data_IF_099845330844
#
_entry.id   IF_099845330844
#
_cell.length_a   1.000
_cell.length_b   1.000
_cell.length_c   1.000
_cell.angle_alpha   90.00
_cell.angle_beta   90.00
_cell.angle_gamma   90.00
#
_symmetry.space_group_name_H-M   'P 1'
#
loop_
_entity.id
_entity.type
_entity.pdbx_description
1 polymer ?
#
# COMPACT_ATOMS: atom_id res chain seq x y z
N UNK A 1 32.60 -40.67 -21.83
CA UNK A 1 31.38 -41.33 -21.43
C UNK A 1 31.14 -41.50 -19.99
N UNK A 2 30.04 -40.90 -19.35
CA UNK A 2 29.71 -40.73 -17.83
C UNK A 2 30.32 -39.62 -17.57
N UNK A 3 29.44 -38.08 -17.21
CA UNK A 3 29.80 -37.25 -16.43
C UNK A 3 28.24 -36.06 -16.36
N UNK A 4 27.45 -36.80 -16.86
CA UNK A 4 25.88 -35.87 -17.19
C UNK A 4 25.09 -36.40 -16.31
N UNK A 5 24.51 -36.69 -15.06
CA UNK A 5 23.55 -36.68 -14.07
C UNK A 5 23.63 -36.02 -12.81
N UNK A 6 24.08 -34.80 -12.55
CA UNK A 6 23.94 -34.15 -11.62
C UNK A 6 23.42 -32.81 -11.42
N UNK A 7 22.56 -32.03 -12.94
CA UNK A 7 22.02 -30.91 -12.95
C UNK A 7 20.58 -30.68 -13.18
N UNK A 8 19.34 -31.47 -12.84
CA UNK A 8 18.53 -31.86 -12.80
C UNK A 8 17.67 -32.44 -12.11
N UNK A 9 17.23 -31.41 -10.91
CA UNK A 9 16.12 -32.03 -9.92
C UNK A 9 16.46 -31.02 -8.68
N UNK A 10 16.58 -29.71 -9.18
CA UNK A 10 15.85 -27.93 -8.17
C UNK A 10 14.62 -27.37 -8.83
N UNK A 11 14.22 -28.70 -8.87
CA UNK A 11 12.61 -28.63 -8.85
C UNK A 11 12.22 -27.81 -7.11
N UNK A 12 12.04 -26.48 -6.67
CA UNK A 12 11.52 -26.48 -6.11
C UNK A 12 10.38 -27.27 -5.68
N UNK A 13 10.79 -28.31 -4.42
CA UNK A 13 10.00 -28.72 -3.46
C UNK A 13 9.39 -27.63 -2.84
N UNK A 14 8.49 -27.18 -3.34
CA UNK A 14 7.30 -26.75 -2.53
C UNK A 14 6.66 -27.52 -1.28
N UNK A 15 7.45 -27.84 0.10
CA UNK A 15 6.99 -28.88 1.21
C UNK A 15 5.34 -29.04 1.30
N UNK A 16 5.02 -30.14 1.15
CA UNK A 16 3.02 -30.29 0.85
C UNK A 16 2.59 -29.67 2.27
N UNK A 17 3.23 -29.68 3.09
CA UNK A 17 3.09 -29.34 4.52
C UNK A 17 2.37 -27.86 4.47
N UNK A 18 3.15 -26.80 3.88
CA UNK A 18 2.63 -25.34 3.29
C UNK A 18 1.86 -25.28 2.70
N UNK A 19 1.05 -26.28 1.76
CA UNK A 19 -0.35 -26.11 1.20
C UNK A 19 -1.31 -27.06 2.33
N UNK A 20 -1.03 -27.77 3.22
CA UNK A 20 -1.93 -28.31 3.74
C UNK A 20 -2.79 -27.13 5.17
N UNK A 21 -1.86 -26.44 5.43
CA UNK A 21 -2.53 -25.81 6.36
C UNK A 21 -2.60 -24.31 6.04
N UNK A 22 -2.69 -24.15 4.68
CA UNK A 22 -2.84 -22.64 3.78
C UNK A 22 -4.20 -22.30 3.97
N UNK A 23 -5.31 -23.29 4.03
CA UNK A 23 -6.62 -23.75 3.42
C UNK A 23 -7.73 -23.99 5.51
N UNK A 24 -8.34 -23.16 5.82
CA UNK A 24 -8.73 -23.62 7.07
C UNK A 24 -10.19 -24.35 6.65
N UNK A 25 -10.46 -24.16 5.30
CA UNK A 25 -11.88 -25.09 5.13
C UNK A 25 -12.09 -25.83 3.95
N UNK A 26 -12.59 -26.42 3.62
CA UNK A 26 -12.36 -27.30 2.25
C UNK A 26 -12.77 -26.40 0.93
N UNK A 27 -13.89 -25.49 1.48
CA UNK A 27 -14.92 -24.28 0.85
C UNK A 27 -14.23 -23.14 0.23
N UNK A 28 -12.58 -22.96 0.54
CA UNK A 28 -11.86 -22.01 0.33
C UNK A 28 -10.91 -22.94 -0.28
N UNK A 29 -9.94 -24.08 0.02
CA UNK A 29 -9.71 -24.96 -0.97
C UNK A 29 -10.48 -24.58 -2.59
N UNK A 30 -11.38 -25.02 -2.47
CA UNK A 30 -12.42 -25.09 -3.90
C UNK A 30 -12.38 -23.91 -4.52
N UNK A 31 -12.73 -22.92 -4.03
CA UNK A 31 -12.56 -21.50 -4.04
C UNK A 31 -11.33 -20.90 -4.91
N UNK A 32 -10.56 -21.58 -4.21
CA UNK A 32 -9.00 -20.89 -4.62
C UNK A 32 -8.53 -21.27 -5.83
N UNK A 33 -9.13 -22.35 -5.65
CA UNK A 33 -8.79 -23.62 -6.95
C UNK A 33 -9.05 -22.96 -8.51
N UNK A 34 -10.44 -22.66 -8.13
CA UNK A 34 -11.49 -22.02 -9.45
C UNK A 34 -11.13 -20.55 -9.78
N UNK A 35 -11.02 -20.10 -8.34
CA UNK A 35 -10.99 -18.83 -9.02
C UNK A 35 -9.19 -18.59 -9.59
N UNK A 36 -8.95 -18.83 -9.23
CA UNK A 36 -6.98 -19.06 -10.23
C UNK A 36 -7.18 -19.63 -11.00
N UNK A 37 -8.15 -20.93 -11.99
CA UNK A 37 -8.40 -21.81 -13.11
C UNK A 37 -8.79 -20.50 -13.83
N UNK A 38 -9.86 -20.45 -13.05
CA UNK A 38 -10.53 -18.41 -14.24
C UNK A 38 -9.48 -17.88 -14.06
N UNK A 39 -9.08 -17.04 -13.30
CA UNK A 39 -7.74 -16.19 -13.74
C UNK A 39 -6.89 -16.66 -15.03
N UNK A 40 -6.10 -17.88 -14.94
CA UNK A 40 -5.48 -18.06 -15.71
C UNK A 40 -6.48 -18.38 -17.34
N UNK A 41 -7.23 -18.94 -17.44
CA UNK A 41 -8.23 -18.82 -18.67
C UNK A 41 -8.70 -17.26 -19.03
N UNK A 42 -9.23 -16.20 -18.14
CA UNK A 42 -9.40 -15.22 -18.62
C UNK A 42 -8.44 -14.17 -18.71
N UNK A 43 -7.10 -14.19 -18.06
CA UNK A 43 -5.62 -13.73 -18.22
C UNK A 43 -5.84 -13.70 -19.56
N UNK A 44 -6.01 -15.01 -20.17
CA UNK A 44 -5.58 -16.18 -21.75
C UNK A 44 -6.29 -15.52 -22.51
N UNK A 45 -8.04 -14.91 -22.14
CA UNK A 45 -8.78 -14.84 -23.12
C UNK A 45 -8.88 -13.56 -23.98
N UNK A 46 -8.43 -12.13 -22.92
CA UNK A 46 -8.32 -10.85 -23.22
C UNK A 46 -7.13 -10.60 -23.87
N UNK A 47 -7.30 -10.75 -25.88
CA UNK A 47 -6.05 -10.27 -26.62
C UNK A 47 -6.07 -8.57 -26.86
N UNK A 48 -6.98 -8.13 -25.98
CA UNK A 48 -6.75 -6.72 -26.05
C UNK A 48 -7.94 -5.74 -25.86
N UNK A 49 -7.74 -4.83 -25.32
CA UNK A 49 -8.68 -3.79 -24.66
C UNK A 49 -8.53 -2.71 -24.49
N UNK A 50 -9.76 -1.74 -24.98
CA UNK A 50 -9.95 -0.34 -25.22
C UNK A 50 -10.76 0.19 -23.68
N UNK A 51 -10.14 1.07 -23.06
CA UNK A 51 -10.73 2.15 -21.93
C UNK A 51 -10.90 3.43 -21.58
N UNK A 52 -11.35 4.20 -21.55
CA UNK A 52 -11.12 5.74 -20.79
C UNK A 52 -10.84 5.47 -19.34
N UNK A 53 -9.69 5.73 -18.82
CA UNK A 53 -9.25 5.84 -17.11
C UNK A 53 -9.12 7.23 -16.44
N UNK A 54 -9.52 7.30 -15.51
CA UNK A 54 -9.18 8.81 -14.74
C UNK A 54 -8.85 8.39 -13.65
N UNK A 55 -7.95 9.38 -12.85
CA UNK A 55 -7.61 8.93 -11.79
C UNK A 55 -7.30 10.30 -11.10
N UNK A 56 -7.58 10.63 -9.86
CA UNK A 56 -7.50 11.40 -8.90
C UNK A 56 -6.50 11.25 -7.59
N UNK A 57 -5.56 11.72 -7.54
CA UNK A 57 -5.01 11.71 -5.57
C UNK A 57 -4.87 13.04 -5.17
N UNK A 58 -5.21 13.28 -4.26
CA UNK A 58 -5.07 13.88 -3.19
C UNK A 58 -4.86 13.81 -1.94
N UNK A 59 -3.44 15.07 -1.55
CA UNK A 59 -2.73 14.58 -0.38
C UNK A 59 -2.93 16.48 0.58
N UNK A 60 -3.29 15.94 2.05
CA UNK A 60 -3.54 16.86 2.82
C UNK A 60 -2.58 17.13 3.69
N UNK A 61 -2.70 18.39 4.28
CA UNK A 61 -1.87 18.45 5.53
C UNK A 61 -2.85 19.07 6.94
N UNK A 62 -3.12 17.98 7.74
CA UNK A 62 -3.89 18.25 9.44
C UNK A 62 -2.64 19.16 10.32
N UNK A 63 -2.74 19.67 10.20
CA UNK A 63 -1.67 20.73 11.55
C UNK A 63 -2.46 21.58 12.75
N UNK A 64 -2.86 21.22 14.03
CA UNK A 64 -3.25 21.66 14.65
C UNK A 64 -4.64 21.68 14.73
N UNK A 65 -5.58 22.34 13.71
CA UNK A 65 -6.75 22.74 13.43
C UNK A 65 -7.09 22.87 11.97
N UNK A 66 -6.56 23.09 11.16
CA UNK A 66 -6.57 23.30 9.76
C UNK A 66 -6.54 22.38 8.50
N UNK A 67 -7.29 22.10 7.81
CA UNK A 67 -6.47 21.39 6.65
C UNK A 67 -6.14 21.99 5.74
N UNK A 68 -5.13 21.72 5.01
CA UNK A 68 -5.07 22.08 3.71
C UNK A 68 -4.62 20.89 2.59
N UNK A 69 -4.78 21.56 1.31
CA UNK A 69 -4.42 20.51 0.36
C UNK A 69 -2.47 21.14 -0.02
N UNK A 70 -2.37 19.90 0.31
CA UNK A 70 -0.60 20.06 -0.37
C UNK A 70 -0.47 19.74 -1.27
N UNK A 71 -0.91 18.69 -1.88
CA UNK A 71 -0.75 18.07 -3.28
C UNK A 71 -2.19 17.39 -4.03
N UNK A 72 -2.27 17.83 -4.54
CA UNK A 72 -3.56 16.94 -5.99
C UNK A 72 -2.76 16.72 -7.47
N UNK A 73 -3.34 15.77 -7.48
CA UNK A 73 -3.29 15.69 -9.31
C UNK A 73 -4.40 14.86 -9.92
N UNK A 74 -4.77 14.71 -11.06
CA UNK A 74 -5.97 14.16 -11.84
C UNK A 74 -5.42 13.79 -12.83
N UNK A 75 -5.95 12.78 -13.36
CA UNK A 75 -5.12 12.08 -14.48
C UNK A 75 -6.61 11.58 -15.29
N UNK A 76 -6.46 11.74 -16.73
CA UNK A 76 -7.73 11.16 -17.55
C UNK A 76 -6.62 10.79 -18.66
N UNK A 77 -7.21 9.11 -19.39
CA UNK A 77 -6.10 8.63 -20.25
C UNK A 77 -7.48 7.70 -20.86
N UNK A 78 -6.81 7.53 -22.23
CA UNK A 78 -7.45 6.69 -23.12
C UNK A 78 -6.03 5.48 -23.52
N UNK A 79 -6.86 4.02 -23.08
CA UNK A 79 -5.53 3.11 -22.87
C UNK A 79 -6.02 2.23 -24.07
N UNK A 80 -5.41 2.10 -24.82
CA UNK A 80 -5.67 0.72 -26.19
C UNK A 80 -4.61 -0.08 -25.79
N UNK A 81 -4.62 -1.32 -24.73
CA UNK A 81 -3.74 -2.32 -24.26
C UNK A 81 -3.69 -3.68 -25.54
N UNK A 82 -2.86 -4.12 -25.80
CA UNK A 82 -2.89 -5.47 -26.32
C UNK A 82 -1.97 -6.15 -25.44
N UNK A 83 -2.26 -7.50 -25.86
CA UNK A 83 -1.40 -8.57 -25.69
C UNK A 83 0.01 -8.63 -26.21
N UNK A 84 0.89 -9.29 -25.58
CA UNK A 84 2.07 -9.50 -26.32
C UNK A 84 2.64 -8.16 -27.31
N UNK A 85 2.23 -7.39 -27.34
CA UNK A 85 2.55 -6.16 -28.38
C UNK A 85 2.94 -5.17 -27.67
N UNK A 86 3.24 -3.88 -28.34
CA UNK A 86 3.19 -2.29 -27.98
C UNK A 86 1.53 -1.91 -28.05
N UNK A 87 1.17 -1.48 -26.53
CA UNK A 87 0.21 -1.37 -26.21
C UNK A 87 0.16 0.55 -26.25
N UNK A 88 -0.84 1.17 -26.74
CA UNK A 88 -0.99 2.96 -26.54
C UNK A 88 -1.61 3.64 -25.66
N UNK A 89 -1.16 4.72 -25.42
CA UNK A 89 -1.98 5.32 -23.83
C UNK A 89 -2.02 6.46 -24.63
N UNK A 90 -3.38 7.20 -24.89
CA UNK A 90 -3.26 9.17 -25.52
C UNK A 90 -3.80 9.52 -24.12
N UNK A 91 -3.14 10.64 -23.64
CA UNK A 91 -3.49 11.73 -22.87
C UNK A 91 -4.46 12.58 -22.85
N UNK A 92 -5.71 12.56 -22.16
CA UNK A 92 -7.16 13.17 -22.54
C UNK A 92 -7.34 14.28 -21.66
N UNK A 93 -6.11 14.31 -20.40
CA UNK A 93 -6.31 15.72 -19.53
C UNK A 93 -5.49 15.15 -18.47
N UNK A 94 -4.74 16.31 -18.41
CA UNK A 94 -3.58 16.08 -17.62
C UNK A 94 -3.27 17.42 -15.81
N UNK A 95 -3.74 17.60 -14.71
CA UNK A 95 -3.34 18.63 -14.18
C UNK A 95 -2.77 18.21 -12.87
N UNK A 96 -2.01 18.93 -12.00
CA UNK A 96 -0.92 18.46 -11.15
C UNK A 96 -1.08 19.70 -10.33
N UNK A 97 -1.45 20.20 -8.52
CA UNK A 97 -1.31 21.15 -8.17
C UNK A 97 -0.67 20.95 -6.84
N UNK A 98 0.59 21.64 -6.96
CA UNK A 98 1.84 21.70 -5.64
C UNK A 98 1.35 22.66 -4.78
N UNK A 99 0.59 23.30 -4.29
CA UNK A 99 -0.06 24.69 -3.69
C UNK A 99 1.13 25.00 -2.24
N UNK A 100 1.90 24.27 -2.00
CA UNK A 100 3.21 24.75 -0.97
C UNK A 100 4.81 24.95 -2.01
N UNK A 101 4.77 24.47 -3.06
CA UNK A 101 5.79 24.77 -3.54
C UNK A 101 5.72 25.70 -5.34
N UNK A 102 5.13 25.36 -5.72
CA UNK A 102 4.00 26.07 -7.30
C UNK A 102 2.97 26.57 -7.17
N UNK A 103 2.75 27.91 -7.75
CA UNK A 103 1.30 28.69 -7.82
C UNK A 103 0.65 28.72 -9.02
N UNK A 104 -0.30 27.85 -8.93
CA UNK A 104 -1.89 27.28 -9.67
C UNK A 104 -1.87 25.98 -9.96
N UNK A 105 -2.32 25.37 -11.37
CA UNK A 105 -2.19 24.31 -11.94
C UNK A 105 -1.36 24.12 -13.22
N UNK A 106 -0.41 22.94 -12.78
CA UNK A 106 0.71 22.38 -13.96
C UNK A 106 0.20 21.29 -14.51
N UNK A 107 1.20 21.25 -15.61
CA UNK A 107 1.06 19.76 -16.03
C UNK A 107 2.26 19.01 -15.41
N UNK A 108 1.72 17.57 -14.89
CA UNK A 108 2.87 16.30 -14.20
C UNK A 108 4.00 16.91 -14.63
N UNK A 109 5.34 16.55 -14.27
CA UNK A 109 6.56 16.50 -14.75
C UNK A 109 6.81 15.11 -15.41
N UNK A 110 6.27 14.25 -14.88
CA UNK A 110 6.48 12.53 -14.94
C UNK A 110 5.35 11.95 -15.62
N UNK A 111 4.46 13.06 -16.23
CA UNK A 111 3.23 12.25 -16.84
C UNK A 111 3.73 10.91 -18.02
N UNK A 112 4.87 11.36 -18.54
CA UNK A 112 4.85 10.19 -19.71
C UNK A 112 5.40 8.45 -19.23
N UNK A 113 5.65 9.06 -17.48
CA UNK A 113 6.03 7.68 -17.03
C UNK A 113 5.15 6.98 -15.51
N UNK A 114 4.43 7.93 -15.74
CA UNK A 114 2.87 7.57 -15.04
C UNK A 114 1.99 7.17 -15.33
N UNK A 115 1.89 7.48 -16.34
CA UNK A 115 0.27 7.15 -17.65
C UNK A 115 0.32 5.58 -17.70
N UNK A 116 1.34 4.81 -18.08
CA UNK A 116 1.57 3.23 -18.35
C UNK A 116 1.06 2.88 -16.43
N UNK A 117 1.13 3.54 -15.45
CA UNK A 117 0.72 2.52 -14.10
C UNK A 117 -0.90 2.51 -14.19
N UNK A 118 -1.39 3.26 -14.75
CA UNK A 118 -2.83 3.04 -15.05
C UNK A 118 -3.57 1.84 -15.48
N UNK A 119 -2.96 1.29 -16.84
CA UNK A 119 -2.98 0.42 -17.28
C UNK A 119 -3.38 -1.17 -16.59
N UNK A 120 -4.44 -1.87 -16.61
CA UNK A 120 -5.04 -2.70 -16.04
C UNK A 120 -4.10 -4.35 -16.03
N UNK A 121 -3.22 -4.97 -16.01
CA UNK A 121 -2.85 -6.42 -16.45
C UNK A 121 -3.62 -7.27 -16.02
N UNK A 122 -4.65 -8.17 -16.63
CA UNK A 122 -5.55 -8.61 -15.83
C UNK A 122 -4.34 -9.83 -15.20
N UNK A 123 -3.56 -10.16 -15.78
CA UNK A 123 -2.38 -11.24 -15.43
C UNK A 123 -0.90 -11.22 -14.28
N UNK A 124 -1.34 -9.69 -13.99
CA UNK A 124 -0.78 -9.18 -12.95
C UNK A 124 -0.35 -10.35 -11.29
N UNK A 125 0.32 -10.55 -10.75
CA UNK A 125 0.84 -11.23 -9.98
C UNK A 125 0.68 -10.78 -8.36
N UNK A 126 0.26 -9.25 -8.81
CA UNK A 126 0.24 -8.24 -7.94
C UNK A 126 -1.13 -7.20 -7.85
N UNK A 127 -1.71 -6.94 -6.88
CA UNK A 127 -1.99 -5.95 -6.44
C UNK A 127 -1.80 -4.45 -6.00
N UNK A 128 -1.56 -3.68 -7.26
CA UNK A 128 -0.83 -2.14 -7.25
C UNK A 128 -2.26 -1.50 -6.91
N UNK A 129 -1.56 -0.95 -5.66
CA UNK A 129 -2.45 -0.06 -4.96
C UNK A 129 -1.89 1.89 -4.85
N UNK A 130 -0.76 2.13 -4.83
CA UNK A 130 -0.29 2.98 -4.73
C UNK A 130 1.05 3.20 -5.93
N UNK A 131 1.02 4.38 -6.16
CA UNK A 131 2.11 4.90 -7.00
C UNK A 131 3.31 4.67 -6.62
N UNK A 132 4.37 3.72 -7.78
CA UNK A 132 5.63 3.44 -7.46
C UNK A 132 6.07 2.15 -7.06
N UNK A 133 7.22 1.85 -6.77
CA UNK A 133 7.39 0.53 -6.42
C UNK A 133 7.07 -0.12 -5.31
N UNK A 134 6.70 0.69 -4.08
CA UNK A 134 6.20 0.04 -2.47
C UNK A 134 4.72 -0.02 -2.96
N UNK A 135 4.02 0.68 -3.37
CA UNK A 135 2.81 0.56 -3.43
C UNK A 135 1.90 -0.88 -4.08
N UNK A 136 2.40 -1.93 -3.82
CA UNK A 136 1.78 -3.22 -4.31
C UNK A 136 2.09 -4.20 -3.16
N UNK A 137 0.82 -5.17 -3.37
CA UNK A 137 0.45 -6.37 -2.54
C UNK A 137 0.83 -7.34 -3.58
N UNK A 138 1.03 -8.87 -2.97
CA UNK A 138 0.98 -9.94 -3.50
C UNK A 138 -0.09 -10.80 -3.72
N UNK A 139 -0.85 -10.95 -4.72
CA UNK A 139 -2.19 -10.98 -5.33
C UNK A 139 -2.47 -12.39 -4.10
N UNK A 140 -3.89 -12.68 -3.46
CA UNK A 140 -3.95 -13.37 -2.88
C UNK A 140 -4.49 -15.00 -3.71
N UNK A 141 -4.35 -14.51 -5.20
CA UNK A 141 -5.00 -15.89 -6.02
C UNK A 141 -3.37 -15.89 -7.23
N UNK A 142 -2.18 -15.12 -6.90
CA UNK A 142 -1.15 -15.45 -6.93
C UNK A 142 -0.76 -16.73 -7.03
N UNK A 143 -0.09 -17.67 -8.36
CA UNK A 143 0.64 -19.02 -7.97
C UNK A 143 1.57 -18.88 -6.45
N UNK A 144 1.41 -19.79 -5.96
CA UNK A 144 2.10 -20.17 -4.48
C UNK A 144 1.93 -18.95 -3.83
N UNK A 145 0.56 -18.62 -3.90
CA UNK A 145 0.20 -17.54 -2.28
C UNK A 145 0.10 -18.06 -1.07
N UNK A 146 -0.35 -19.51 -0.99
CA UNK A 146 -0.48 -20.36 0.03
C UNK A 146 0.64 -20.41 1.32
N UNK A 147 2.58 -19.96 0.80
CA UNK A 147 3.48 -19.17 1.05
C UNK A 147 3.15 -18.20 2.02
N UNK A 148 2.29 -17.56 2.14
CA UNK A 148 1.78 -15.85 2.52
C UNK A 148 0.79 -15.46 3.09
N UNK A 149 -0.39 -16.51 2.64
CA UNK A 149 -1.60 -16.50 3.18
C UNK A 149 -2.07 -17.73 3.55
N UNK A 150 -2.94 -17.49 4.40
CA UNK A 150 -4.17 -18.81 4.74
C UNK A 150 -5.29 -18.01 4.33
N UNK A 151 -6.34 -19.20 4.02
CA UNK A 151 -7.61 -19.16 3.25
C UNK A 151 -8.94 -19.60 3.96
N UNK A 152 -10.18 -18.50 4.19
CA UNK A 152 -11.11 -19.04 4.77
C UNK A 152 -12.69 -18.79 4.14
N UNK A 153 -12.68 -19.68 3.89
CA UNK A 153 -14.76 -19.67 3.50
C UNK A 153 -15.30 -18.76 4.45
N UNK A 154 -15.76 -17.18 3.42
CA UNK A 154 -16.59 -16.49 4.67
C UNK A 154 -18.37 -16.42 4.22
N UNK A 155 -18.85 -14.87 3.93
CA UNK A 155 -20.27 -14.74 3.69
C UNK A 155 -20.72 -15.12 2.81
N UNK A 156 -21.83 -15.34 1.80
CA UNK A 156 -22.47 -15.88 0.70
C UNK A 156 -23.66 -14.64 0.72
N UNK A 157 -23.24 -13.96 -0.32
CA UNK A 157 -24.80 -13.16 -0.68
C UNK A 157 -25.16 -12.98 -2.45
N UNK A 158 -26.16 -12.67 -2.78
CA UNK A 158 -26.70 -12.15 -3.83
C UNK A 158 -26.76 -10.84 -4.29
N UNK A 159 -26.13 -10.73 -5.28
CA UNK A 159 -26.30 -9.50 -6.26
C UNK A 159 -26.97 -9.13 -7.27
N UNK A 160 -28.09 -8.42 -6.98
CA UNK A 160 -29.41 -8.37 -8.19
C UNK A 160 -28.88 -7.20 -9.04
N UNK A 161 -28.44 -7.42 -10.67
CA UNK A 161 -28.61 -6.39 -11.25
C UNK A 161 -29.85 -5.95 -11.97
N UNK A 162 -29.57 -4.63 -12.17
CA UNK A 162 -30.70 -3.89 -12.99
C UNK A 162 -32.03 -4.57 -14.08
N UNK A 163 -31.28 -5.33 -14.89
CA UNK A 163 -32.32 -6.37 -15.20
C UNK A 163 -32.85 -7.51 -14.87
N UNK A 164 -32.61 -7.58 -13.39
CA UNK A 164 -33.56 -8.62 -12.79
C UNK A 164 -32.16 -10.18 -12.20
N UNK A 165 -31.65 -10.09 -12.59
CA UNK A 165 -30.39 -11.37 -13.22
C UNK A 165 -30.11 -11.30 -11.89
N UNK A 166 -29.56 -12.26 -10.55
CA UNK A 166 -29.37 -12.37 -9.69
C UNK A 166 -27.86 -13.38 -9.81
N UNK A 167 -27.12 -13.00 -8.82
CA UNK A 167 -25.20 -13.64 -8.85
C UNK A 167 -25.00 -13.47 -7.45
N UNK A 168 -25.03 -15.25 -7.39
CA UNK A 168 -24.08 -15.12 -6.20
C UNK A 168 -23.01 -14.99 -6.05
N UNK A 169 -22.86 -14.74 -5.10
CA UNK A 169 -20.97 -14.20 -4.65
C UNK A 169 -20.81 -14.89 -3.54
N UNK A 170 -19.46 -15.28 -3.31
CA UNK A 170 -18.77 -16.20 -2.20
C UNK A 170 -17.89 -15.08 -1.47
N UNK A 171 -17.53 -14.86 -0.67
CA UNK A 171 -16.57 -14.20 0.14
C UNK A 171 -15.40 -15.54 0.46
N UNK A 172 -14.12 -14.89 0.19
CA UNK A 172 -12.50 -15.82 0.37
C UNK A 172 -11.93 -14.84 1.35
N UNK A 173 -12.22 -15.23 2.54
CA UNK A 173 -10.88 -13.96 3.49
C UNK A 173 -9.76 -15.10 3.21
N UNK A 174 -8.74 -13.65 3.27
CA UNK A 174 -7.62 -13.55 3.31
C UNK A 174 -7.06 -13.44 4.38
N UNK A 175 -5.86 -14.47 4.81
CA UNK A 175 -5.48 -13.94 6.57
C UNK A 175 -4.01 -14.00 5.63
N UNK A 176 -3.08 -12.97 6.09
CA UNK A 176 -1.73 -13.16 6.07
C UNK A 176 -0.97 -14.03 7.09
N UNK A 177 -0.05 -14.85 6.23
CA UNK A 177 0.40 -15.50 7.81
C UNK A 177 1.74 -14.46 8.34
N UNK A 178 2.06 -13.59 7.86
CA UNK A 178 3.22 -12.32 8.68
C UNK A 178 2.28 -11.20 8.29
N UNK A 179 2.84 -10.33 9.52
CA UNK A 179 2.82 -8.65 9.43
C UNK A 179 4.00 -8.71 8.76
N UNK A 180 3.32 -7.93 7.43
CA UNK A 180 4.02 -7.30 6.37
C UNK A 180 3.49 -6.59 5.30
N UNK A 181 4.11 -5.13 5.16
CA UNK A 181 2.84 -4.47 4.21
C UNK A 181 3.05 -4.75 3.10
N UNK A 182 3.34 -5.57 2.62
CA UNK A 182 3.30 -5.97 1.21
C UNK A 182 2.51 -7.24 1.12
N UNK A 183 1.87 -7.90 1.86
CA UNK A 183 0.66 -8.77 2.61
C UNK A 183 -0.52 -7.83 2.72
N UNK A 184 -1.69 -8.94 2.21
CA UNK A 184 -2.55 -8.03 2.71
C UNK A 184 -3.63 -8.77 3.61
N UNK A 185 -4.21 -8.08 4.49
CA UNK A 185 -5.61 -8.63 5.66
C UNK A 185 -6.62 -8.40 4.59
N UNK A 186 -7.83 -9.42 4.26
CA UNK A 186 -9.30 -8.56 3.92
C UNK A 186 -9.63 -9.86 3.23
N UNK A 187 -10.95 -9.62 2.30
CA UNK A 187 -11.49 -10.69 1.85
C UNK A 187 -11.64 -10.08 0.03
N UNK A 188 -11.56 -11.29 -0.39
CA UNK A 188 -12.16 -11.43 -2.02
C UNK A 188 -13.86 -11.78 -2.31
N UNK A 189 -14.40 -11.28 -2.68
CA UNK A 189 -15.87 -11.78 -3.00
C UNK A 189 -15.70 -12.03 -5.09
N UNK A 190 -15.96 -13.58 -5.12
CA UNK A 190 -16.02 -14.78 -6.16
C UNK A 190 -17.40 -15.08 -6.78
N UNK A 191 -17.35 -14.90 -7.77
CA UNK A 191 -18.87 -15.09 -8.79
C UNK A 191 -18.82 -16.89 -8.88
N UNK A 192 -19.99 -17.35 -8.34
CA UNK A 192 -20.08 -18.74 -8.01
C UNK A 192 -20.24 -19.62 -9.11
N UNK A 193 -20.74 -19.20 -10.47
CA UNK A 193 -20.83 -19.76 -11.23
C UNK A 193 -19.28 -19.85 -12.14
N UNK A 194 -19.05 -17.99 -12.82
CA UNK A 194 -17.75 -17.91 -13.29
C UNK A 194 -16.63 -17.80 -12.62
N UNK A 195 -16.55 -17.92 -11.25
CA UNK A 195 -15.13 -17.81 -10.23
C UNK A 195 -14.59 -16.15 -10.54
N UNK A 196 -15.49 -15.43 -11.26
CA UNK A 196 -14.60 -13.85 -11.40
C UNK A 196 -14.77 -13.20 -9.96
N UNK A 197 -13.19 -12.76 -9.91
CA UNK A 197 -13.44 -11.82 -8.17
C UNK A 197 -14.45 -10.45 -9.12
N UNK A 198 -15.46 -9.97 -8.22
CA UNK A 198 -16.20 -9.03 -8.24
C UNK A 198 -15.75 -8.10 -7.46
N UNK A 199 -15.28 -8.27 -6.22
CA UNK A 199 -14.76 -6.98 -5.18
C UNK A 199 -13.55 -7.41 -4.71
N UNK A 200 -12.42 -6.94 -4.30
CA UNK A 200 -11.21 -7.39 -3.45
C UNK A 200 -11.52 -6.01 -2.27
N UNK A 201 -11.67 -5.98 -0.87
CA UNK A 201 -11.30 -5.22 -0.27
C UNK A 201 -9.99 -5.82 1.10
N UNK A 202 -9.49 -5.20 1.37
CA UNK A 202 -8.16 -5.50 1.96
C UNK A 202 -7.57 -3.93 2.61
N UNK A 203 -6.62 -4.23 3.73
CA UNK A 203 -5.92 -3.42 4.35
C UNK A 203 -4.19 -3.81 4.18
N UNK A 204 -2.86 -3.54 4.34
CA UNK A 204 -2.11 -4.24 4.29
C UNK A 204 -2.08 -4.76 5.59
N UNK A 205 -0.98 -5.82 5.65
CA UNK A 205 -1.39 -6.55 7.39
C UNK A 205 -0.10 -5.55 8.63
N UNK A 206 0.46 -4.24 7.85
CA UNK A 206 0.93 -3.57 8.75
C UNK A 206 0.91 -2.08 7.73
N UNK A 207 1.18 -1.52 9.15
CA UNK A 207 1.57 0.37 8.41
C UNK A 207 3.21 -0.16 7.62
N UNK A 208 3.21 0.58 6.61
CA UNK A 208 4.66 0.77 6.44
C UNK A 208 5.68 1.64 7.19
N UNK A 209 6.56 1.61 7.53
CA UNK A 209 7.52 2.35 8.34
C UNK A 209 8.79 2.91 7.54
N UNK A 210 9.61 3.92 6.84
CA UNK A 210 10.51 3.96 6.14
C UNK A 210 11.72 3.63 6.94
N UNK A 211 11.77 3.63 7.96
CA UNK A 211 12.86 3.45 8.67
C UNK A 211 13.56 1.53 8.30
N UNK A 212 12.68 0.93 8.25
CA UNK A 212 12.60 -0.68 8.03
C UNK A 212 12.29 -1.08 6.64
N UNK A 213 11.54 -0.48 5.96
CA UNK A 213 10.76 -0.71 5.07
C UNK A 213 11.34 -0.27 3.45
N UNK A 214 11.67 1.13 3.66
CA UNK A 214 12.65 1.98 2.58
C UNK A 214 13.85 1.52 2.22
N UNK A 215 14.44 1.15 0.82
CA UNK A 215 15.94 0.71 0.64
C UNK A 215 16.87 2.00 1.40
N UNK A 216 18.18 1.30 1.60
CA UNK A 216 18.67 2.58 2.31
C UNK A 216 19.22 3.53 1.46
N UNK A 217 19.05 3.57 0.31
CA UNK A 217 19.90 4.96 -0.62
C UNK A 217 18.81 5.88 -1.27
N UNK A 218 17.84 6.29 0.03
CA UNK A 218 16.98 7.50 0.00
C UNK A 218 17.26 8.41 1.30
N UNK A 219 17.37 9.59 0.74
CA UNK A 219 18.33 10.17 1.75
C UNK A 219 17.17 11.43 2.00
N UNK A 220 16.67 10.84 2.88
CA UNK A 220 15.40 11.36 3.02
C UNK A 220 15.73 12.55 4.24
N UNK A 221 15.88 14.03 4.54
CA UNK A 221 16.03 14.85 5.26
C UNK A 221 15.58 14.44 7.12
N UNK A 222 16.24 14.65 7.91
CA UNK A 222 16.21 13.63 9.35
C UNK A 222 15.16 14.39 9.94
N UNK A 223 14.72 15.78 9.59
CA UNK A 223 13.70 16.58 10.47
C UNK A 223 12.40 16.05 9.87
N UNK A 224 12.33 15.48 8.66
CA UNK A 224 10.56 15.13 8.33
C UNK A 224 10.64 13.38 8.68
N UNK A 225 11.86 13.06 9.65
CA UNK A 225 11.48 11.45 10.41
C UNK A 225 10.83 11.69 11.46
N UNK A 226 10.02 10.58 11.96
CA UNK A 226 9.72 9.08 11.00
C UNK A 226 8.53 9.32 10.65
N UNK A 227 8.87 8.76 9.09
CA UNK A 227 7.43 8.78 8.13
C UNK A 227 7.02 7.51 8.54
N UNK A 228 5.90 7.41 8.66
CA UNK A 228 5.15 5.98 8.50
C UNK A 228 4.02 6.35 7.62
N UNK A 229 3.23 5.27 7.13
CA UNK A 229 1.88 5.41 5.92
C UNK A 229 1.28 4.17 6.95
N UNK A 230 0.18 4.73 6.76
CA UNK A 230 -1.60 3.32 7.22
C UNK A 230 -2.53 3.67 6.17
N UNK A 231 -2.45 2.46 5.73
CA UNK A 231 -3.80 2.50 4.40
C UNK A 231 -4.78 1.91 5.10
N UNK A 232 -6.00 2.76 5.68
CA UNK A 232 -6.86 2.11 6.61
C UNK A 232 -7.68 1.07 5.42
N UNK A 233 -7.54 1.25 3.89
CA UNK A 233 -8.59 0.24 3.07
C UNK A 233 -7.97 0.75 1.90
N UNK A 234 -7.94 -0.38 1.12
CA UNK A 234 -8.01 -0.81 -0.63
C UNK A 234 -9.39 -1.41 -0.49
N UNK A 235 -9.80 -0.61 -1.97
CA UNK A 235 -11.12 -2.06 -2.34
C UNK A 235 -11.03 -1.72 -3.97
N UNK A 236 -11.36 -2.23 -4.66
CA UNK A 236 -10.89 -2.25 -6.07
C UNK A 236 -12.42 -3.58 -6.56
N UNK A 237 -13.27 -2.15 -7.27
CA UNK A 237 -14.65 -3.01 -7.85
C UNK A 237 -14.38 -3.72 -9.09
N UNK A 238 -15.05 -4.76 -9.52
CA UNK A 238 -14.47 -5.20 -11.14
C UNK A 238 -16.49 -5.23 -11.33
N UNK A 239 -16.55 -4.93 -12.76
CA UNK A 239 -17.66 -4.84 -13.22
C UNK A 239 -18.02 -6.00 -14.33
N UNK A 240 -18.77 -6.87 -14.49
CA UNK A 240 -18.62 -8.05 -15.67
C UNK A 240 -19.40 -7.14 -17.17
N UNK A 241 -18.31 -7.24 -18.17
CA UNK A 241 -18.28 -6.59 -19.50
C UNK A 241 -18.93 -7.86 -20.24
N UNK A 242 -19.24 -7.62 -21.30
CA UNK A 242 -20.27 -8.73 -22.36
C UNK A 242 -20.79 -10.10 -21.41
N UNK A 243 -21.06 -9.92 -20.38
CA UNK A 243 -21.64 -10.92 -19.51
C UNK A 243 -20.12 -12.05 -19.36
N UNK A 244 -19.32 -11.50 -19.74
CA UNK A 244 -17.56 -12.73 -19.76
C UNK A 244 -16.84 -12.30 -19.04
N UNK A 245 -16.26 -11.21 -19.22
CA UNK A 245 -14.91 -10.84 -18.36
C UNK A 245 -14.96 -9.64 -17.28
N UNK A 246 -14.89 -10.17 -16.00
CA UNK A 246 -14.63 -9.12 -15.09
C UNK A 246 -13.02 -8.21 -15.12
N UNK A 247 -14.03 -7.04 -15.37
CA UNK A 247 -12.42 -6.38 -15.49
C UNK A 247 -12.80 -4.86 -14.12
N UNK A 248 -11.77 -4.52 -13.93
CA UNK A 248 -11.65 -3.33 -12.92
C UNK A 248 -12.57 -2.37 -13.31
N UNK A 249 -13.62 -1.72 -12.75
CA UNK A 249 -14.34 -0.50 -12.96
C UNK A 249 -14.02 1.08 -11.86
N UNK A 250 -13.52 0.31 -10.07
CA UNK A 250 -13.35 1.34 -9.67
C UNK A 250 -12.19 1.00 -8.52
N UNK A 251 -11.34 1.49 -8.25
CA UNK A 251 -10.26 1.50 -7.35
C UNK A 251 -10.46 2.70 -6.35
N UNK A 252 -10.30 2.40 -4.92
CA UNK A 252 -10.33 3.63 -4.07
C UNK A 252 -9.25 3.34 -2.84
N UNK A 253 -8.58 3.87 -2.28
CA UNK A 253 -7.46 3.78 -1.26
C UNK A 253 -7.74 4.89 -0.14
N UNK A 254 -7.45 5.25 0.51
CA UNK A 254 -7.76 5.76 1.99
C UNK A 254 -6.81 5.15 2.99
N UNK A 255 -6.03 6.20 3.22
CA UNK A 255 -4.71 6.19 4.61
C UNK A 255 -4.04 7.51 5.03
N UNK A 256 -3.65 7.42 5.76
CA UNK A 256 -3.03 8.53 6.45
C UNK A 256 -1.07 8.42 6.67
N UNK A 257 -0.35 9.52 6.20
CA UNK A 257 1.01 9.33 6.95
C UNK A 257 1.08 10.33 7.73
N UNK A 258 2.18 9.61 8.73
CA UNK A 258 2.33 10.66 9.12
C UNK A 258 3.77 11.06 9.28
N UNK A 259 3.98 12.55 8.96
CA UNK A 259 5.58 13.15 8.96
C UNK A 259 6.09 13.79 10.02
N UNK A 260 7.14 13.42 10.68
CA UNK A 260 7.35 14.16 11.36
C UNK A 260 5.87 14.06 13.18
N UNK A 261 5.42 15.04 12.97
CA UNK A 261 4.23 15.69 14.20
C UNK A 261 3.01 15.88 13.00
N UNK A 262 3.18 15.95 11.75
CA UNK A 262 2.30 16.20 11.28
C UNK A 262 1.29 15.12 10.45
N UNK A 263 0.07 15.29 10.41
CA UNK A 263 -1.00 14.30 10.12
C UNK A 263 -0.90 14.60 8.22
N UNK A 264 -0.96 13.10 7.25
CA UNK A 264 -1.44 13.79 5.86
C UNK A 264 -2.02 12.83 5.40
N UNK A 265 -3.18 13.09 5.76
CA UNK A 265 -4.18 11.88 4.80
C UNK A 265 -4.20 11.80 3.20
N UNK A 266 -3.95 10.79 2.86
CA UNK A 266 -3.98 10.85 1.66
C UNK A 266 -5.46 9.76 1.28
N UNK A 267 -5.92 10.18 -0.78
CA UNK A 267 -6.60 9.57 -1.00
C UNK A 267 -6.17 9.48 -2.39
N UNK A 268 -6.61 8.15 -2.98
CA UNK A 268 -6.20 7.86 -4.17
C UNK A 268 -7.52 7.21 -5.06
N UNK A 269 -8.25 7.48 -6.17
CA UNK A 269 -8.94 6.84 -6.46
C UNK A 269 -8.97 6.71 -8.21
N UNK A 270 -9.25 5.70 -8.70
CA UNK A 270 -9.12 5.19 -10.42
C UNK A 270 -10.32 4.52 -10.80
N UNK A 271 -10.64 5.18 -12.14
CA UNK A 271 -12.34 4.54 -12.35
C UNK A 271 -12.06 4.17 -13.98
N UNK A 272 -12.77 3.10 -14.40
CA UNK A 272 -12.36 2.34 -15.41
C UNK A 272 -13.66 2.71 -16.35
N UNK A 273 -13.90 3.31 -17.73
CA UNK A 273 -14.95 3.62 -18.47
C UNK A 273 -14.85 3.22 -19.77
N UNK A 274 -16.15 3.03 -20.25
CA UNK A 274 -15.80 2.71 -21.91
C UNK A 274 -15.08 2.01 -22.39
N UNK A 275 -15.37 0.23 -21.85
CA UNK A 275 -14.36 -0.76 -22.28
C UNK A 275 -15.04 -1.23 -23.75
N UNK A 276 -13.75 -1.30 -23.94
CA UNK A 276 -14.29 -2.50 -25.41
C UNK A 276 -13.26 -3.92 -25.22
N UNK A 277 -13.64 -4.98 -25.28
CA UNK A 277 -12.71 -5.95 -24.99
C UNK A 277 -12.61 -6.98 -26.30
N UNK A 278 -11.45 -6.96 -27.11
CA UNK A 278 -11.66 -8.46 -27.74
C UNK A 278 -10.93 -9.23 -27.09
N UNK A 279 -11.39 -10.55 -27.36
CA UNK A 279 -10.98 -11.57 -26.83
C UNK A 279 -11.68 -13.48 -27.32
N UNK A 280 -10.92 -14.39 -27.36
CA UNK A 280 -11.58 -15.53 -27.92
C UNK A 280 -12.54 -15.96 -26.70
N UNK A 281 -13.49 -17.19 -27.25
CA UNK A 281 -14.21 -18.02 -26.25
C UNK A 281 -13.05 -19.39 -25.59
N UNK A 282 -12.33 -19.45 -26.70
CA UNK A 282 -11.47 -20.98 -26.60
C UNK A 282 -10.22 -20.65 -25.73
N UNK A 283 -9.41 -21.32 -24.99
CA UNK A 283 -8.29 -21.97 -24.62
C UNK A 283 -7.15 -21.03 -25.45
N UNK A 284 -6.27 -20.14 -25.62
CA UNK A 284 -5.69 -20.16 -26.65
C UNK A 284 -4.90 -21.27 -26.68
N UNK A 285 -4.08 -21.52 -27.41
CA UNK A 285 -3.03 -22.46 -27.98
C UNK A 285 -2.22 -22.32 -27.01
N UNK A 286 -0.98 -23.11 -26.60
CA UNK A 286 -0.18 -23.41 -25.98
C UNK A 286 1.20 -22.00 -26.87
N UNK A 287 1.53 -21.57 -25.40
CA UNK A 287 2.54 -20.55 -25.59
C UNK A 287 3.56 -20.79 -26.79
N UNK A 288 3.33 -20.21 -27.93
CA UNK A 288 4.55 -20.17 -29.19
C UNK A 288 5.74 -19.59 -28.56
N UNK A 289 6.33 -20.85 -28.47
CA UNK A 289 8.00 -19.99 -27.75
C UNK A 289 8.46 -18.49 -28.38
N UNK A 290 8.03 -17.38 -28.22
CA UNK A 290 8.57 -16.33 -28.61
C UNK A 290 8.37 -15.92 -29.76
N UNK A 291 7.41 -15.31 -30.65
CA UNK A 291 7.37 -14.47 -32.11
C UNK A 291 8.12 -13.52 -31.91
N UNK A 292 9.17 -13.50 -32.44
CA UNK A 292 10.25 -12.37 -33.11
C UNK A 292 9.49 -10.79 -32.50
N UNK A 293 8.41 -10.74 -32.59
CA UNK A 293 7.74 -9.52 -32.35
C UNK A 293 6.95 -9.18 -31.18
N UNK A 294 7.16 -10.36 -30.21
CA UNK A 294 7.33 -9.91 -28.57
C UNK A 294 6.88 -8.55 -27.95
N UNK A 295 5.88 -8.10 -27.05
CA UNK A 295 6.64 -7.41 -26.42
C UNK A 295 8.01 -7.12 -25.58
N UNK A 296 8.58 -8.09 -25.32
CA UNK A 296 10.13 -8.37 -25.00
C UNK A 296 10.92 -8.06 -26.11
N UNK A 297 11.09 -8.74 -27.15
CA UNK A 297 11.87 -8.52 -27.95
C UNK A 297 11.72 -6.62 -28.17
N UNK A 298 10.72 -6.27 -28.10
CA UNK A 298 10.59 -4.64 -28.71
C UNK A 298 10.68 -4.17 -27.37
N UNK A 299 10.59 -4.01 -26.58
CA UNK A 299 11.13 -3.96 -25.24
C UNK A 299 12.85 -3.69 -24.82
N UNK A 300 13.48 -4.69 -25.42
CA UNK A 300 15.14 -4.77 -25.29
C UNK A 300 15.72 -3.73 -27.43
N UNK A 301 14.80 -3.92 -27.92
CA UNK A 301 15.17 -2.84 -29.15
C UNK A 301 14.88 -1.45 -29.00
N UNK A 302 13.81 -0.81 -28.81
CA UNK A 302 13.10 0.44 -28.49
C UNK A 302 12.95 0.59 -27.00
N UNK A 303 13.56 0.08 -25.94
CA UNK A 303 13.03 0.73 -24.44
C UNK A 303 14.01 2.25 -23.99
N UNK A 304 13.87 2.55 -25.22
CA UNK A 304 14.27 4.35 -24.88
C UNK A 304 12.72 5.24 -25.53
N UNK A 305 12.59 4.51 -26.12
CA UNK A 305 10.75 5.08 -26.90
C UNK A 305 9.71 4.70 -26.71
N UNK A 306 9.69 3.70 -26.10
CA UNK A 306 8.38 3.25 -25.34
C UNK A 306 8.68 2.99 -23.31
N UNK A 307 7.56 2.88 -23.11
CA UNK A 307 7.73 2.58 -21.91
C UNK A 307 7.86 0.99 -21.69
N UNK A 308 8.35 0.19 -20.91
CA UNK A 308 8.76 -1.30 -20.66
C UNK A 308 8.80 -1.44 -19.36
N UNK A 309 8.04 -2.27 -18.86
CA UNK A 309 8.03 -3.18 -17.54
C UNK A 309 7.82 -4.80 -17.55
N UNK A 310 8.91 -5.46 -17.37
CA UNK A 310 8.91 -6.62 -17.22
C UNK A 310 9.19 -7.21 -16.09
N UNK A 311 8.73 -8.24 -15.53
CA UNK A 311 8.55 -9.31 -14.37
C UNK A 311 8.11 -10.66 -14.82
N UNK A 312 8.86 -11.26 -14.19
CA UNK A 312 8.81 -12.93 -14.55
C UNK A 312 9.19 -13.17 -16.13
N UNK A 313 10.00 -12.33 -16.64
CA UNK A 313 9.75 -13.29 -18.17
C UNK A 313 8.14 -12.83 -18.67
N UNK A 314 7.44 -11.72 -18.21
CA UNK A 314 6.52 -10.92 -19.32
C UNK A 314 6.55 -9.97 -18.62
N UNK A 315 6.50 -9.10 -20.09
CA UNK A 315 6.65 -7.83 -20.39
C UNK A 315 5.54 -6.83 -20.97
N UNK A 316 5.14 -5.84 -20.10
CA UNK A 316 4.61 -4.91 -20.82
C UNK A 316 4.99 -3.62 -21.43
N UNK A 317 4.56 -3.51 -22.66
CA UNK A 317 4.92 -2.00 -23.68
C UNK A 317 4.29 -1.21 -23.77
N UNK A 318 4.41 0.16 -23.58
CA UNK A 318 3.46 0.98 -24.14
C UNK A 318 3.80 2.18 -25.00
N UNK A 319 3.57 2.90 -25.85
CA UNK A 319 3.90 4.40 -26.50
C UNK A 319 2.68 5.21 -25.53
N UNK A 320 3.63 6.01 -25.21
CA UNK A 320 2.71 7.42 -24.43
C UNK A 320 2.58 8.16 -25.97
N UNK A 321 1.10 8.95 -26.27
CA UNK A 321 0.90 9.81 -26.97
C UNK A 321 0.25 11.14 -25.96
N UNK A 322 1.10 11.99 -25.93
CA UNK A 322 0.80 13.41 -25.59
C UNK A 322 0.50 14.09 -26.48
N UNK A 323 -1.05 15.06 -26.56
CA UNK A 323 -1.13 16.23 -27.52
C UNK A 323 -0.25 17.02 -27.76
N UNK A 324 0.20 17.52 -28.76
CA UNK A 324 1.18 18.59 -29.26
C UNK A 324 0.89 20.09 -28.12
N UNK A 325 -0.25 20.21 -27.91
CA UNK A 325 -1.16 21.46 -27.23
C UNK A 325 -1.61 20.44 -25.74
N UNK A 326 0.06 20.93 -25.24
CA UNK A 326 -0.27 20.20 -23.41
C UNK A 326 -0.92 21.03 -22.98
N UNK A 327 -0.87 22.34 -22.71
CA UNK A 327 -1.41 23.46 -22.04
C UNK A 327 -3.23 23.05 -22.26
N UNK A 328 -3.94 22.72 -23.22
CA UNK A 328 -5.28 21.79 -23.15
C UNK A 328 -5.15 20.97 -22.19
N UNK A 329 -4.65 20.04 -21.82
CA UNK A 329 -4.99 18.86 -21.29
C UNK A 329 -5.18 19.51 -19.54
N UNK A 330 -4.97 20.49 -19.14
CA UNK A 330 -5.21 21.48 -17.94
C UNK A 330 -6.98 21.15 -17.65
N UNK A 331 -7.72 21.97 -18.66
CA UNK A 331 -8.78 22.26 -19.13
C UNK A 331 -9.72 21.24 -19.74
N UNK A 332 -9.01 19.91 -20.12
CA UNK A 332 -10.11 18.63 -20.72
C UNK A 332 -11.52 18.65 -19.84
N UNK A 333 -12.46 18.57 -20.63
CA UNK A 333 -13.58 18.07 -20.17
C UNK A 333 -13.59 16.20 -19.73
N UNK A 334 -12.37 15.87 -19.83
CA UNK A 334 -12.29 14.18 -19.87
C UNK A 334 -12.12 14.54 -17.86
N UNK A 335 -11.48 15.52 -17.51
CA UNK A 335 -10.87 14.80 -16.26
C UNK A 335 -12.10 15.08 -15.06
N UNK A 336 -12.04 14.66 -13.97
CA UNK A 336 -12.60 14.83 -12.85
C UNK A 336 -13.28 15.60 -12.94
N UNK A 337 -14.46 16.48 -12.19
CA UNK A 337 -15.30 17.73 -11.46
C UNK A 337 -14.11 18.17 -10.79
N UNK A 338 -13.88 19.82 -10.76
CA UNK A 338 -12.63 20.65 -9.78
C UNK A 338 -13.25 20.13 -8.47
N UNK A 339 -12.59 19.73 -7.58
CA UNK A 339 -12.71 19.74 -6.15
C UNK A 339 -12.47 21.31 -5.38
N UNK A 340 -13.41 21.75 -4.65
CA UNK A 340 -13.42 22.97 -4.31
C UNK A 340 -12.73 22.85 -2.75
N UNK A 341 -11.60 23.90 -2.58
CA UNK A 341 -10.76 24.01 -1.74
C UNK A 341 -11.74 23.95 -0.43
N UNK A 342 -11.03 23.21 0.39
CA UNK A 342 -11.53 23.42 2.02
C UNK A 342 -13.17 22.32 1.91
N UNK A 343 -13.58 21.99 1.40
CA UNK A 343 -14.56 20.64 1.22
C UNK A 343 -13.61 19.26 1.32
N UNK A 344 -13.60 17.99 1.89
CA UNK A 344 -13.27 16.88 2.24
C UNK A 344 -14.84 16.14 1.62
N UNK A 345 -14.62 17.13 -0.14
CA UNK A 345 -15.43 16.02 -1.15
C UNK A 345 -14.98 14.50 -1.19
N UNK A 346 -15.40 13.83 -1.10
CA UNK A 346 -15.32 12.19 -0.73
C UNK A 346 -15.87 11.94 -2.13
N UNK A 347 -15.33 11.08 -3.18
CA UNK A 347 -16.33 10.33 -4.46
C UNK A 347 -17.02 8.86 -4.09
N UNK A 348 -16.74 8.51 -2.49
CA UNK A 348 -16.86 7.95 -1.34
C UNK A 348 -18.08 8.85 -0.51
N UNK A 349 -19.71 8.39 -0.49
CA UNK A 349 -20.40 9.10 -0.27
C UNK A 349 -20.51 8.58 1.30
N UNK A 350 -20.64 9.30 2.12
CA UNK A 350 -21.26 9.38 3.52
C UNK A 350 -21.47 7.75 4.60
N UNK A 351 -22.94 7.23 3.36
CA UNK A 351 -23.21 6.15 3.45
C UNK A 351 -22.11 4.79 3.31
N UNK A 352 -21.61 4.84 1.40
CA UNK A 352 -20.63 3.92 1.51
C UNK A 352 -19.59 4.08 2.48
N UNK A 353 -19.23 5.15 2.82
CA UNK A 353 -17.68 5.14 4.23
C UNK A 353 -18.17 4.52 5.19
N UNK A 354 -19.61 4.49 5.89
CA UNK A 354 -20.05 3.84 7.22
C UNK A 354 -20.13 2.22 6.91
N UNK A 355 -20.99 2.01 5.62
CA UNK A 355 -20.78 0.54 4.79
C UNK A 355 -19.00 -0.27 4.86
N UNK A 356 -18.13 0.72 4.07
CA UNK A 356 -16.89 0.59 4.09
C UNK A 356 -16.37 0.29 5.58
N UNK A 357 -16.30 0.92 6.38
CA UNK A 357 -15.74 0.87 8.20
C UNK A 357 -16.26 -0.01 8.85
N UNK A 358 -17.81 -0.73 8.58
CA UNK A 358 -18.52 -1.85 9.31
C UNK A 358 -17.72 -3.59 8.76
N UNK A 359 -17.16 -3.30 6.64
CA UNK A 359 -16.89 -3.88 7.00
C UNK A 359 -15.43 -4.20 6.93
N UNK A 360 -14.60 -3.43 7.17
CA UNK A 360 -13.51 -2.85 7.81
C UNK A 360 -13.11 -3.59 9.07
N UNK A 361 -14.03 -3.17 10.06
CA UNK A 361 -14.14 -4.05 11.69
C UNK A 361 -14.30 -5.60 11.32
N UNK A 362 -14.83 -6.02 10.11
CA UNK A 362 -14.93 -7.49 10.03
C UNK A 362 -13.60 -7.95 9.10
N UNK A 363 -12.92 -7.15 9.10
CA UNK A 363 -11.47 -7.80 7.95
C UNK A 363 -10.97 -8.83 9.21
N UNK A 364 -10.25 -10.27 8.37
CA UNK A 364 -9.53 -10.92 9.38
C UNK A 364 -8.52 -10.39 9.82
N UNK A 365 -7.80 -10.97 11.12
CA UNK A 365 -7.08 -10.42 12.03
C UNK A 365 -5.33 -10.57 11.19
N UNK A 366 -4.53 -9.47 11.44
CA UNK A 366 -2.69 -10.14 11.11
C UNK A 366 -2.70 -11.46 12.23
N UNK A 367 -2.02 -11.84 11.98
CA UNK A 367 -1.28 -13.04 13.13
C UNK A 367 -0.64 -12.04 13.89
N UNK A 368 -0.06 -12.84 15.41
CA UNK A 368 0.42 -12.08 16.12
C UNK A 368 2.16 -12.42 15.28
N UNK A 369 2.73 -11.38 15.36
CA UNK A 369 4.12 -11.27 14.59
C UNK A 369 5.02 -10.67 15.93
N UNK A 370 5.93 -11.21 16.60
CA UNK A 370 7.28 -10.38 17.02
C UNK A 370 8.30 -10.15 15.83
N UNK A 371 8.26 -8.54 15.84
CA UNK A 371 9.17 -8.26 15.18
C UNK A 371 9.98 -7.10 16.11
N UNK A 372 11.40 -7.34 16.54
CA UNK A 372 12.00 -6.32 17.08
C UNK A 372 12.85 -5.82 16.55
N UNK A 373 12.82 -4.30 15.82
CA UNK A 373 13.53 -3.67 15.17
C UNK A 373 15.06 -3.17 16.03
N UNK A 374 16.29 -3.03 15.12
CA UNK A 374 17.54 -2.68 15.69
C UNK A 374 16.58 -0.96 17.31
N UNK A 375 17.52 -1.69 17.94
CA UNK A 375 17.52 -0.13 18.67
C UNK A 375 18.20 1.19 18.04
N UNK A 376 17.25 2.22 18.26
CA UNK A 376 18.00 3.42 17.80
C UNK A 376 18.50 4.14 19.02
N UNK A 377 19.61 4.24 18.82
CA UNK A 377 21.30 4.83 19.42
C UNK A 377 20.70 6.65 19.32
N UNK A 378 21.70 7.74 20.38
CA UNK A 378 21.45 8.78 20.29
C UNK A 378 20.56 9.53 21.00
N UNK A 379 19.98 8.76 21.79
CA UNK A 379 19.11 9.58 23.21
C UNK A 379 20.30 10.37 23.98
N UNK A 380 21.02 10.84 23.45
CA UNK A 380 22.34 11.83 24.34
C UNK A 380 21.53 12.75 25.09
N UNK A 381 22.16 13.28 26.33
CA UNK A 381 21.52 14.30 27.29
C UNK A 381 22.27 14.78 28.47
N UNK A 382 22.95 15.68 28.99
CA UNK A 382 23.77 16.21 29.66
C UNK A 382 23.07 16.96 31.06
N UNK A 383 22.70 16.64 32.13
CA UNK A 383 22.77 17.05 33.61
C UNK A 383 23.70 16.95 34.31
N UNK A 384 23.85 17.76 35.57
CA UNK A 384 23.95 18.50 36.79
C UNK A 384 23.97 16.77 37.41
N UNK A 385 22.84 16.31 37.69
CA UNK A 385 22.61 14.69 38.20
C UNK A 385 23.36 13.58 37.55
N UNK A 386 22.87 13.47 36.27
CA UNK A 386 23.30 12.23 35.76
C UNK A 386 24.96 12.52 35.16
N UNK A 387 25.37 13.40 34.90
CA UNK A 387 26.31 13.93 33.91
C UNK A 387 25.83 13.75 32.33
N UNK A 388 26.82 13.20 31.59
CA UNK A 388 26.42 12.47 30.46
C UNK A 388 25.58 10.93 30.46
N UNK A 389 24.24 11.33 30.02
CA UNK A 389 23.30 9.78 30.00
C UNK A 389 23.27 9.36 28.21
N UNK A 390 23.43 8.35 28.50
CA UNK A 390 23.44 7.83 27.10
C UNK A 390 22.06 7.04 27.28
N UNK A 391 21.07 7.12 26.37
CA UNK A 391 20.06 6.01 25.47
C UNK A 391 19.67 5.31 24.46
N UNK A 392 19.20 4.62 25.04
CA UNK A 392 18.22 3.91 23.62
C UNK A 392 17.34 3.24 23.14
N UNK A 393 16.36 3.74 22.09
CA UNK A 393 14.90 3.32 22.29
C UNK A 393 14.51 2.01 21.29
N UNK A 394 14.11 1.18 21.58
CA UNK A 394 13.64 0.04 21.02
C UNK A 394 11.65 0.38 20.78
N UNK A 395 11.08 0.53 19.76
CA UNK A 395 9.60 0.41 19.69
C UNK A 395 9.80 -0.92 19.05
N UNK A 396 9.34 -1.90 19.39
CA UNK A 396 8.55 -3.64 18.66
C UNK A 396 6.88 -3.30 18.56
N UNK A 397 6.71 -4.17 17.50
CA UNK A 397 5.22 -4.60 17.33
C UNK A 397 4.89 -6.07 17.51
N UNK A 398 4.30 -5.82 18.55
CA UNK A 398 3.42 -7.37 18.86
C UNK A 398 1.79 -7.81 18.07
N UNK A 399 2.08 -7.98 16.76
CA UNK A 399 0.68 -8.30 16.13
C UNK A 399 0.20 -6.78 16.32
N UNK A 400 -0.97 -6.94 17.68
CA UNK A 400 -2.05 -5.75 17.71
C UNK A 400 -1.44 -5.07 19.07
N UNK A 401 0.07 -5.13 19.17
CA UNK A 401 0.29 -4.19 20.46
C UNK A 401 1.46 -3.62 20.01
N UNK A 402 1.78 -2.59 20.74
CA UNK A 402 2.92 -1.91 20.39
C UNK A 402 3.74 -1.76 21.39
N UNK A 403 5.04 -2.13 21.65
CA UNK A 403 6.06 -2.16 22.90
C UNK A 403 7.03 -0.99 22.79
N UNK A 404 7.12 0.37 23.49
CA UNK A 404 7.87 1.29 23.33
C UNK A 404 8.85 0.79 24.63
N UNK A 405 10.02 0.63 24.35
CA UNK A 405 10.82 0.31 25.56
C UNK A 405 12.40 1.48 25.02
N UNK A 406 12.30 2.56 26.55
CA UNK A 406 13.66 3.10 26.73
C UNK A 406 14.41 2.98 27.95
N UNK A 407 15.30 2.61 27.32
CA UNK A 407 17.02 2.36 28.49
C UNK A 407 17.67 3.93 28.53
N UNK A 408 18.23 4.00 29.71
CA UNK A 408 19.20 5.27 29.89
C UNK A 408 20.08 4.80 30.94
N UNK A 409 21.14 5.23 31.18
CA UNK A 409 22.42 5.07 31.69
C UNK A 409 23.07 6.63 32.06
N UNK A 410 23.11 7.63 32.83
CA UNK A 410 24.06 8.79 33.53
C UNK A 410 25.18 8.10 33.88
N UNK A 411 26.28 8.57 33.33
CA UNK A 411 27.58 8.25 33.37
C UNK A 411 27.87 8.48 35.01
N UNK A 412 27.23 9.89 35.25
CA UNK A 412 27.82 10.37 36.79
C UNK A 412 27.52 9.50 38.25
N UNK A 413 26.41 8.66 38.19
CA UNK A 413 25.54 8.30 38.74
C UNK A 413 25.88 7.00 39.21
N UNK A 414 25.58 6.39 37.08
CA UNK A 414 25.27 5.15 36.73
C UNK A 414 24.23 4.19 37.42
N UNK A 415 23.02 5.27 37.54
CA UNK A 415 22.17 4.67 37.64
C UNK A 415 20.72 4.99 36.52
N UNK A 416 20.79 3.71 36.25
CA UNK A 416 19.64 3.30 34.86
C UNK A 416 17.89 4.17 35.13
N UNK A 417 18.20 4.59 34.13
CA UNK A 417 16.46 5.20 33.69
C UNK A 417 16.01 4.13 32.48
N UNK A 418 14.92 3.48 32.91
CA UNK A 418 13.70 2.86 31.84
C UNK A 418 12.55 2.95 31.91
N UNK A 419 12.15 3.08 30.48
CA UNK A 419 10.34 3.29 30.26
C UNK A 419 9.79 2.74 29.90
N UNK A 420 9.11 1.74 30.17
CA UNK A 420 8.26 1.04 29.22
C UNK A 420 6.84 1.07 29.23
N UNK A 421 6.23 0.97 27.42
CA UNK A 421 4.76 1.18 27.32
C UNK A 421 4.38 -0.18 26.60
N UNK A 422 3.13 0.02 26.81
CA UNK A 422 2.20 -1.19 25.66
C UNK A 422 1.09 -0.16 25.07
N UNK A 423 1.00 -0.08 24.20
CA UNK A 423 0.29 0.71 23.49
C UNK A 423 -0.32 -0.43 22.81
N UNK A 424 -2.05 -0.40 22.36
CA UNK A 424 -3.36 -1.27 21.54
C UNK A 424 -4.01 -0.42 20.99
N UNK A 425 -4.24 -0.24 19.29
CA UNK A 425 -5.32 0.55 18.84
C UNK A 425 -6.15 -0.10 17.90
N UNK A 426 -7.42 -0.32 18.81
CA UNK A 426 -8.29 -0.89 17.68
C UNK A 426 -9.21 0.13 16.80
N UNK A 427 -9.56 -0.07 15.99
CA UNK A 427 -10.76 0.78 14.59
C UNK A 427 -11.35 1.84 15.63
N UNK A 428 -11.78 1.76 17.22
CA UNK A 428 -12.82 2.66 17.83
C UNK A 428 -11.95 2.77 19.15
N UNK A 429 -10.91 2.30 19.58
CA UNK A 429 -10.35 2.72 20.94
C UNK A 429 -8.62 2.63 21.28
N UNK A 430 -8.24 3.40 21.67
CA UNK A 430 -6.53 3.49 22.13
C UNK A 430 -6.63 3.20 23.70
N UNK A 431 -5.61 2.42 23.32
CA UNK A 431 -5.36 2.04 25.41
C UNK A 431 -3.79 2.18 25.28
N UNK A 432 -3.52 2.55 26.58
CA UNK A 432 -1.73 2.83 26.93
C UNK A 432 -1.65 2.45 28.05
N UNK A 433 -0.42 1.47 28.52
CA UNK A 433 -0.38 1.21 29.69
C UNK A 433 1.27 1.49 29.77
N UNK A 434 1.91 2.46 30.28
CA UNK A 434 2.97 2.60 30.78
C UNK A 434 3.42 2.31 32.01
N UNK A 435 4.66 2.05 32.34
CA UNK A 435 5.60 2.04 33.60
C UNK A 435 6.96 2.65 33.85
N UNK A 436 7.25 3.28 34.19
CA UNK A 436 8.77 4.21 34.13
C UNK A 436 9.43 3.92 35.57
N UNK A 437 10.88 4.08 35.75
CA UNK A 437 11.68 4.64 36.45
C UNK A 437 12.91 5.05 35.94
N UNK A 438 12.33 6.64 36.14
CA UNK A 438 12.92 8.17 35.41
C UNK A 438 13.53 9.31 36.28
N UNK A 439 14.77 9.82 35.89
CA UNK A 439 14.69 11.08 36.33
C UNK A 439 14.00 12.30 36.13
N UNK A 440 13.27 12.69 36.24
CA UNK A 440 11.72 13.67 36.39
C UNK A 440 12.71 15.06 36.68
N UNK A 441 11.86 15.89 36.10
CA UNK A 441 11.45 17.38 36.29
C UNK A 441 10.76 18.15 37.10
N UNK A 442 10.88 19.03 38.43
CA UNK A 442 9.65 19.06 39.36
C UNK A 442 8.99 20.29 38.14
N UNK A 443 9.72 20.90 37.27
CA UNK A 443 9.31 21.87 36.31
C UNK A 443 9.28 21.23 35.01
N UNK A 444 8.21 20.57 34.91
CA UNK A 444 8.36 20.46 33.08
C UNK A 444 8.29 21.59 32.07
N UNK A 445 7.66 22.79 32.65
CA UNK A 445 7.74 23.27 31.49
C UNK A 445 8.63 24.34 31.26
N UNK A 446 9.70 24.57 31.89
CA UNK A 446 11.19 24.84 31.95
C UNK A 446 12.64 24.18 30.50
N UNK A 447 11.48 22.51 30.31
CA UNK A 447 11.84 21.79 29.80
C UNK A 447 13.61 21.05 30.18
N UNK A 448 14.16 21.58 31.36
CA UNK A 448 15.54 21.18 32.25
C UNK A 448 16.26 19.58 31.33
N UNK A 449 15.30 18.78 30.64
CA UNK A 449 15.94 17.80 30.04
C UNK A 449 15.41 17.54 28.44
N UNK A 450 15.62 18.86 28.03
CA UNK A 450 15.55 19.34 26.70
C UNK A 450 17.21 19.65 26.01
N UNK A 451 17.37 19.51 25.03
CA UNK A 451 18.73 20.13 24.16
C UNK A 451 19.60 21.22 24.72
N UNK A 452 18.87 22.22 25.01
CA UNK A 452 19.04 23.76 24.95
C UNK A 452 20.29 23.93 26.74
N UNK A 453 19.21 22.97 28.30
CA UNK A 453 19.82 23.22 29.02
C UNK A 453 20.89 22.06 29.21
N UNK A 454 21.12 20.73 28.12
CA UNK A 454 22.17 20.02 27.93
C UNK A 454 23.09 20.47 27.69
N UNK A 455 23.25 21.48 27.08
CA UNK A 455 24.06 22.28 26.23
C UNK A 455 25.06 23.86 27.24
N UNK A 456 23.68 24.05 28.18
CA UNK A 456 24.22 25.20 29.16
C UNK A 456 24.81 25.02 30.17
N UNK A 457 24.33 23.16 30.64
CA UNK A 457 24.70 22.56 31.95
C UNK A 457 26.39 22.06 31.18
N UNK A 458 26.77 21.84 30.13
CA UNK A 458 27.80 21.16 29.81
C UNK A 458 28.71 21.90 29.42
N UNK A 459 28.37 23.45 28.68
CA UNK A 459 29.44 24.16 27.95
C UNK A 459 29.52 25.62 29.26
N UNK A 460 28.59 26.04 30.43
CA UNK A 460 28.16 27.08 31.05
C UNK A 460 28.14 26.78 32.68
N UNK A 461 28.38 25.15 32.87
CA UNK A 461 27.89 24.82 34.13
C UNK A 461 26.54 25.49 34.52
N UNK A 462 25.71 26.07 33.92
CA UNK A 462 24.30 26.34 34.51
C UNK A 462 23.16 25.74 33.68
N UNK A 463 22.43 24.82 34.89
CA UNK A 463 21.60 24.11 35.32
C UNK A 463 20.20 24.43 35.60
N UNK A 464 19.17 25.06 34.64
CA UNK A 464 18.37 25.44 35.03
C UNK A 464 17.16 24.07 35.67
N UNK A 465 17.63 22.71 36.25
CA UNK A 465 16.44 22.03 36.52
C UNK A 465 16.75 21.91 37.78
N UNK A 466 15.20 21.70 38.70
CA UNK A 466 15.08 20.72 39.80
C UNK A 466 14.88 19.24 39.56
N UNK A 467 15.81 18.25 39.84
CA UNK A 467 15.00 16.95 39.22
C UNK A 467 14.99 15.45 40.22
N UNK A 468 14.16 14.91 40.11
CA UNK A 468 13.96 14.03 41.46
C UNK A 468 13.97 12.73 40.51
N UNK A 469 13.82 11.40 41.39
CA UNK A 469 13.61 10.18 40.88
C UNK A 469 11.95 9.36 40.99
N UNK A 470 11.75 9.48 39.63
CA UNK A 470 10.36 8.90 40.14
C UNK A 470 10.37 7.65 39.32
N UNK A 471 9.36 6.36 40.08
CA UNK A 471 8.28 5.81 39.69
C UNK A 471 6.88 5.58 39.49
N UNK A 472 6.49 5.15 38.45
CA UNK A 472 5.32 4.94 38.11
C UNK A 472 4.10 4.01 37.32
N UNK A 473 3.09 4.29 37.45
CA UNK A 473 2.31 3.04 36.15
C UNK A 473 1.45 4.43 35.68
N UNK A 474 0.95 4.56 34.43
CA UNK A 474 0.48 5.54 33.65
C UNK A 474 -0.75 5.03 32.96
#
# INVERSE_FOLDING_TARGET
MLLLLAAAAALVLQTPHDSANAYLDPGAQGLVARARARRLLVDRSIRAYEATVRERIAVGLRALRRDRMVYRRELAVHISWRRDTVGEIRVLGAREAIPVAVRGEQIPEDLASDAPDLAFDPANDQVRYARGDSGSARHPLAPGSEADYRFASGDTTDITFPDGRSLRVYELRVVPRRADFRLMSGSLWIEGEGFGVVRLLFRPARPFDMATDADSNDHVPGFLKPIRAEIRYVTIEYAQWSKRWWLPREMAVDGVATVAFAQVPVRFERFYDDYEVVGDSAPPPEPDPAPRDSARARCERLGKEIHCSCRRGRCRAFTVVIPPDSAALLASADLPPRLILGETDSLVTEGELRELGQRLGALPATPWGFRVPRPRWGLARYNRVEGLSLGARVTAELGRLTVDATGRLGLANLEPDADLALRRESGTARWRLAGYYRLAAADPGTRPLGVGNSLASLLLGRDDGEYFRASGVD
#
